data_IF_227875351100
#
_entry.id   IF_227875351100
#
_cell.length_a   1.000
_cell.length_b   1.000
_cell.length_c   1.000
_cell.angle_alpha   90.00
_cell.angle_beta   90.00
_cell.angle_gamma   90.00
#
_symmetry.space_group_name_H-M   'P 1'
#
loop_
_entity.id
_entity.type
_entity.pdbx_description
1 polymer ?
#
# COMPACT_ATOMS: atom_id res chain seq x y z
N UNK A 1 6.50 29.49 -39.22
CA UNK A 1 7.17 28.85 -38.03
C UNK A 1 6.61 27.95 -37.15
N UNK A 2 5.13 27.38 -37.42
CA UNK A 2 4.38 27.05 -36.56
C UNK A 2 4.13 25.19 -36.58
N UNK A 3 4.91 24.50 -37.59
CA UNK A 3 4.73 23.03 -37.41
C UNK A 3 5.68 22.30 -36.26
N UNK A 4 6.78 22.82 -35.98
CA UNK A 4 7.55 22.51 -34.81
C UNK A 4 6.88 22.51 -33.53
N UNK A 5 6.37 23.06 -33.39
CA UNK A 5 5.57 23.53 -31.78
C UNK A 5 4.62 22.55 -31.44
N UNK A 6 3.69 22.26 -32.64
CA UNK A 6 2.56 21.03 -32.31
C UNK A 6 3.59 19.68 -32.74
N UNK A 7 4.35 19.36 -33.05
CA UNK A 7 5.14 18.07 -32.91
C UNK A 7 5.71 17.90 -31.77
N UNK A 8 6.07 18.81 -30.76
CA UNK A 8 6.55 19.11 -29.16
C UNK A 8 5.59 19.14 -28.46
N UNK A 9 4.53 19.30 -29.08
CA UNK A 9 3.29 19.45 -28.27
C UNK A 9 2.60 17.91 -28.06
N UNK A 10 2.36 17.56 -29.61
CA UNK A 10 1.64 16.21 -29.63
C UNK A 10 2.51 14.78 -29.16
N UNK A 11 4.48 14.92 -29.29
CA UNK A 11 4.61 14.31 -28.28
C UNK A 11 4.84 14.21 -27.17
N UNK A 12 4.79 15.17 -26.60
CA UNK A 12 4.83 15.34 -25.16
C UNK A 12 3.27 14.77 -24.58
N UNK A 13 2.37 14.95 -25.33
CA UNK A 13 0.76 14.16 -25.07
C UNK A 13 0.87 12.81 -25.31
N UNK A 14 1.41 12.00 -26.15
CA UNK A 14 1.99 10.58 -26.26
C UNK A 14 2.62 10.53 -25.05
N UNK A 15 3.67 10.76 -24.70
CA UNK A 15 4.25 10.38 -23.87
C UNK A 15 3.65 10.85 -22.52
N UNK A 16 2.77 11.98 -21.86
CA UNK A 16 1.94 11.64 -20.95
C UNK A 16 1.02 11.00 -20.93
N UNK A 17 0.27 10.29 -21.87
CA UNK A 17 -0.56 9.03 -22.34
C UNK A 17 -0.19 7.92 -21.47
N UNK A 18 1.58 7.61 -22.60
CA UNK A 18 1.77 5.97 -21.93
C UNK A 18 2.35 6.19 -20.65
N UNK A 19 2.38 7.06 -19.79
CA UNK A 19 2.73 7.13 -17.98
C UNK A 19 1.01 6.96 -17.44
N UNK A 20 0.33 7.57 -17.50
CA UNK A 20 -1.29 7.96 -17.38
C UNK A 20 -1.61 6.54 -17.68
N UNK A 21 -0.98 5.62 -18.46
CA UNK A 21 -1.69 4.39 -19.18
C UNK A 21 -0.87 3.03 -18.15
N UNK A 22 0.28 3.68 -18.16
CA UNK A 22 0.95 2.75 -17.16
C UNK A 22 0.83 2.59 -15.60
N UNK A 23 0.05 3.52 -15.31
CA UNK A 23 -0.15 3.77 -13.85
C UNK A 23 -2.13 3.47 -13.31
N UNK A 24 -3.09 3.71 -14.94
CA UNK A 24 -4.45 3.33 -15.02
C UNK A 24 -4.39 1.51 -15.20
N UNK A 25 -3.15 1.04 -16.24
CA UNK A 25 -3.15 -0.67 -15.92
C UNK A 25 -2.40 -1.25 -15.22
N UNK A 26 -1.20 -0.78 -13.84
CA UNK A 26 -1.10 -1.38 -13.11
C UNK A 26 -1.99 -1.63 -12.05
N UNK A 27 -2.80 -0.62 -11.73
CA UNK A 27 -3.97 -0.68 -11.25
C UNK A 27 -5.25 -1.45 -11.14
N UNK A 28 -5.66 -1.89 -10.06
CA UNK A 28 -6.98 -2.34 -10.21
C UNK A 28 -7.94 -1.98 -9.86
N UNK A 29 -8.92 -2.00 -11.21
CA UNK A 29 -9.97 -0.86 -11.53
C UNK A 29 -11.15 -0.73 -9.82
N UNK A 30 -11.87 0.20 -9.77
CA UNK A 30 -11.88 1.19 -10.63
C UNK A 30 -10.91 2.53 -9.78
N UNK A 31 -10.47 3.23 -10.86
CA UNK A 31 -9.30 4.03 -10.72
C UNK A 31 -10.03 5.64 -10.35
N UNK A 32 -9.33 6.08 -9.47
CA UNK A 32 -10.07 7.72 -9.28
C UNK A 32 -8.94 8.89 -10.12
N UNK A 33 -9.21 9.65 -10.76
CA UNK A 33 -8.49 10.62 -11.32
C UNK A 33 -7.78 11.30 -11.16
N UNK A 34 -8.42 11.76 -9.65
CA UNK A 34 -7.20 12.59 -8.18
C UNK A 34 -6.28 11.54 -8.14
N UNK A 35 -6.18 10.16 -7.82
CA UNK A 35 -5.27 9.33 -7.23
C UNK A 35 -4.70 9.16 -8.19
N UNK A 36 -4.58 8.86 -9.63
CA UNK A 36 -3.50 8.76 -10.68
C UNK A 36 -2.60 10.46 -10.81
N UNK A 37 -3.40 11.76 -10.52
CA UNK A 37 -2.55 12.97 -10.39
C UNK A 37 -1.66 13.65 -9.37
N UNK A 38 -2.23 12.50 -8.68
CA UNK A 38 -1.71 12.51 -7.14
C UNK A 38 -0.13 12.11 -7.33
N UNK A 39 -0.02 10.87 -8.34
CA UNK A 39 1.40 9.96 -8.49
C UNK A 39 1.53 10.40 -9.71
N UNK A 40 1.39 10.23 -10.84
CA UNK A 40 1.80 11.09 -11.93
C UNK A 40 3.12 11.88 -11.25
N UNK A 41 3.39 12.69 -10.28
CA UNK A 41 4.32 13.64 -9.70
C UNK A 41 5.73 12.50 -9.23
N UNK A 42 5.19 11.58 -8.81
CA UNK A 42 6.08 10.39 -7.89
C UNK A 42 7.08 9.63 -9.01
N UNK A 43 6.26 9.52 -10.19
CA UNK A 43 6.57 8.38 -11.68
C UNK A 43 7.50 10.22 -11.88
N UNK A 44 7.38 10.78 -12.56
CA UNK A 44 8.04 12.21 -13.42
C UNK A 44 8.46 13.00 -12.78
N UNK A 45 8.49 13.17 -11.36
CA UNK A 45 9.09 14.27 -10.36
C UNK A 45 8.81 15.57 -10.90
N UNK A 46 7.71 16.15 -11.94
CA UNK A 46 7.01 17.34 -11.75
C UNK A 46 5.36 16.59 -12.02
N UNK A 47 4.49 17.44 -11.30
CA UNK A 47 3.06 17.75 -11.30
C UNK A 47 2.45 18.18 -12.59
N UNK A 48 1.09 17.45 -12.89
CA UNK A 48 0.68 17.40 -14.48
C UNK A 48 0.43 18.63 -14.60
N UNK A 49 1.56 19.75 -15.59
CA UNK A 49 1.28 20.50 -16.15
C UNK A 49 -0.29 20.76 -17.14
N UNK A 50 -1.21 20.43 -17.26
CA UNK A 50 -2.50 20.61 -17.92
C UNK A 50 -2.39 22.34 -19.06
N UNK A 51 -2.07 23.63 -17.64
CA UNK A 51 -2.27 24.78 -18.31
C UNK A 51 -0.90 25.37 -19.17
N UNK A 52 0.11 24.54 -19.01
CA UNK A 52 1.06 25.05 -20.22
C UNK A 52 0.91 24.27 -21.34
N UNK A 53 -0.33 22.96 -21.89
CA UNK A 53 -0.46 22.53 -22.67
C UNK A 53 -1.70 23.38 -23.34
N UNK A 54 -2.32 23.98 -22.37
CA UNK A 54 -3.47 24.86 -22.76
C UNK A 54 -4.61 24.44 -23.06
N UNK A 55 -4.98 23.44 -21.83
CA UNK A 55 -5.52 22.76 -21.03
C UNK A 55 -6.21 23.84 -19.85
N UNK A 56 -8.02 23.33 -20.10
CA UNK A 56 -8.03 24.33 -18.50
C UNK A 56 -8.36 23.03 -17.41
N UNK A 57 -8.02 21.42 -17.59
CA UNK A 57 -8.33 20.63 -16.85
C UNK A 57 -7.88 19.01 -17.25
N UNK A 58 -6.95 18.44 -16.37
CA UNK A 58 -6.37 17.17 -16.53
C UNK A 58 -7.20 16.50 -17.36
N UNK A 59 -8.40 16.03 -16.98
CA UNK A 59 -9.39 15.50 -17.39
C UNK A 59 -9.54 15.55 -18.97
N UNK A 60 -9.68 17.18 -19.23
CA UNK A 60 -9.48 17.76 -21.10
C UNK A 60 -8.16 17.38 -21.75
N UNK A 61 -7.16 17.17 -21.30
CA UNK A 61 -6.03 16.94 -21.78
C UNK A 61 -5.85 15.11 -21.79
N UNK A 62 -6.17 14.53 -21.00
CA UNK A 62 -6.55 13.09 -21.14
C UNK A 62 -7.56 12.70 -21.88
N UNK A 63 -8.90 13.36 -22.47
CA UNK A 63 -9.67 13.02 -23.14
C UNK A 63 -9.35 13.49 -24.64
N UNK A 64 -8.27 14.70 -24.79
CA UNK A 64 -7.92 15.21 -25.89
C UNK A 64 -6.81 13.73 -26.64
N UNK A 65 -6.43 12.99 -25.84
CA UNK A 65 -5.48 11.93 -26.26
C UNK A 65 -6.07 10.58 -26.91
N UNK A 66 -7.70 10.38 -26.63
CA UNK A 66 -8.35 9.20 -27.55
C UNK A 66 -8.06 8.13 -26.86
N UNK A 67 -7.26 7.80 -25.75
CA UNK A 67 -6.54 6.65 -25.21
C UNK A 67 -7.46 6.36 -23.69
N UNK A 68 -8.35 7.06 -23.40
CA UNK A 68 -9.63 6.93 -21.81
C UNK A 68 -10.74 6.99 -21.77
N UNK A 69 -11.54 6.54 -21.32
CA UNK A 69 -12.77 6.41 -20.60
C UNK A 69 -12.84 7.22 -19.63
N UNK A 70 -13.45 7.95 -19.59
CA UNK A 70 -14.03 8.76 -18.13
C UNK A 70 -15.08 8.02 -17.51
N UNK A 71 -15.71 7.73 -16.38
CA UNK A 71 -17.12 7.98 -15.94
C UNK A 71 -17.22 8.77 -14.31
N UNK A 72 -18.29 9.29 -14.26
CA UNK A 72 -18.36 9.99 -13.40
C UNK A 72 -19.55 9.19 -12.73
N UNK A 73 -18.95 9.36 -11.33
CA UNK A 73 -20.07 8.84 -10.05
C UNK A 73 -20.08 9.38 -9.29
N UNK A 74 -21.24 10.22 -9.15
CA UNK A 74 -21.56 11.57 -8.38
C UNK A 74 -20.33 12.53 -8.63
N UNK A 75 -19.95 13.08 -7.28
CA UNK A 75 -18.53 13.86 -7.40
C UNK A 75 -17.11 13.47 -7.44
N UNK A 76 -17.02 12.31 -7.92
CA UNK A 76 -15.88 11.34 -8.41
C UNK A 76 -15.76 11.13 -9.68
N UNK A 77 -14.43 11.34 -10.11
CA UNK A 77 -14.36 10.98 -11.78
C UNK A 77 -13.56 9.92 -11.52
N UNK A 78 -13.59 8.87 -12.40
CA UNK A 78 -13.05 7.69 -12.81
C UNK A 78 -12.79 7.40 -13.91
N UNK A 79 -10.97 6.87 -13.96
CA UNK A 79 -10.38 6.61 -15.72
C UNK A 79 -10.06 5.27 -15.38
N UNK A 80 -10.70 5.17 -17.04
CA UNK A 80 -10.35 3.15 -17.53
C UNK A 80 -9.58 4.07 -18.68
N UNK A 81 -8.24 3.24 -19.00
CA UNK A 81 -7.41 3.10 -19.87
C UNK A 81 -8.18 2.28 -21.03
N UNK A 82 -8.71 2.93 -22.63
CA UNK A 82 -8.95 1.92 -23.14
C UNK A 82 -7.75 0.26 -23.61
N UNK A 83 -8.33 -0.69 -23.34
CA UNK A 83 -7.36 -1.73 -23.51
C UNK A 83 -7.29 -2.08 -25.24
N UNK A 84 -5.93 -1.64 -25.19
CA UNK A 84 -5.30 -2.47 -27.19
C UNK A 84 -5.22 -3.52 -27.05
N UNK A 85 -5.16 -3.97 -28.04
CA UNK A 85 -4.97 -6.18 -28.66
C UNK A 85 -3.44 -6.04 -27.97
N UNK A 86 -2.70 -5.35 -27.37
CA UNK A 86 -1.53 -5.53 -26.68
C UNK A 86 -2.02 -5.87 -24.93
N UNK A 87 -2.86 -5.03 -24.64
CA UNK A 87 -2.67 -4.73 -22.86
C UNK A 87 -3.96 -5.38 -22.81
N UNK A 88 -4.93 -5.36 -23.81
CA UNK A 88 -6.40 -6.70 -23.32
C UNK A 88 -6.03 -7.22 -21.73
N UNK A 89 -5.11 -8.36 -22.03
CA UNK A 89 -4.61 -9.41 -21.29
C UNK A 89 -4.18 -9.21 -20.03
N UNK A 90 -3.63 -7.97 -20.01
CA UNK A 90 -2.34 -7.36 -18.80
C UNK A 90 -3.68 -6.96 -18.17
N UNK A 91 -4.63 -5.99 -18.63
CA UNK A 91 -5.95 -5.52 -17.65
C UNK A 91 -6.60 -6.86 -17.47
N UNK A 92 -6.90 -7.89 -18.22
CA UNK A 92 -7.97 -8.81 -17.28
C UNK A 92 -7.20 -9.06 -16.56
N UNK A 93 -5.51 -9.68 -16.61
CA UNK A 93 -5.02 -10.32 -15.55
C UNK A 93 -5.14 -9.50 -14.06
N UNK A 94 -4.98 -8.36 -14.33
CA UNK A 94 -4.70 -6.68 -12.78
C UNK A 94 -6.53 -7.20 -12.19
N UNK A 95 -7.37 -6.97 -13.20
CA UNK A 95 -9.20 -7.18 -12.71
C UNK A 95 -8.86 -8.13 -12.07
N UNK A 96 -8.49 -9.40 -12.46
CA UNK A 96 -8.64 -10.76 -11.65
C UNK A 96 -7.63 -11.10 -10.38
N UNK A 97 -6.63 -9.60 -9.79
CA UNK A 97 -5.99 -9.98 -8.65
C UNK A 97 -6.86 -9.71 -7.35
N UNK A 98 -5.95 -10.76 -7.00
CA UNK A 98 -6.91 -10.73 -5.37
C UNK A 98 -6.83 -9.30 -4.56
N UNK A 99 -7.87 -9.13 -3.35
CA UNK A 99 -7.45 -7.90 -3.06
C UNK A 99 -6.69 -8.18 -1.83
N UNK A 100 -5.87 -7.49 -1.27
CA UNK A 100 -4.85 -7.62 -0.24
C UNK A 100 -5.81 -7.61 1.04
N UNK A 101 -6.29 -9.28 1.49
CA UNK A 101 -6.87 -9.31 2.86
C UNK A 101 -6.11 -8.54 3.43
N UNK A 102 -6.47 -7.68 4.31
CA UNK A 102 -5.21 -6.99 5.60
C UNK A 102 -4.78 -8.29 6.72
N UNK A 103 -4.19 -9.29 6.57
CA UNK A 103 -4.34 -10.35 8.00
C UNK A 103 -3.59 -9.82 8.62
N UNK A 104 -5.16 -9.19 9.54
CA UNK A 104 -4.88 -8.59 10.54
C UNK A 104 -3.91 -9.86 11.46
N UNK A 105 -3.02 -9.86 11.84
CA UNK A 105 -1.81 -10.96 12.72
C UNK A 105 -2.26 -10.65 14.09
N UNK A 106 -3.94 -11.25 14.41
CA UNK A 106 -4.21 -11.36 15.38
C UNK A 106 -3.19 -12.29 16.34
N UNK A 107 -2.43 -11.54 17.25
CA UNK A 107 -1.59 -12.23 18.26
C UNK A 107 -2.07 -12.90 18.92
N UNK A 108 -1.92 -14.41 18.67
CA UNK A 108 -2.45 -15.42 19.14
C UNK A 108 -2.35 -15.02 20.95
N UNK A 109 -3.71 -15.57 21.57
CA UNK A 109 -3.97 -14.95 22.64
C UNK A 109 -2.78 -15.67 23.58
N UNK A 110 -1.69 -15.43 24.28
CA UNK A 110 -1.03 -15.26 25.07
C UNK A 110 -1.06 -16.47 26.35
N UNK A 111 -1.08 -17.81 26.25
CA UNK A 111 -1.67 -18.70 27.56
C UNK A 111 -0.43 -18.48 28.52
N UNK A 112 -1.40 -18.01 29.28
CA UNK A 112 -0.83 -17.23 30.69
C UNK A 112 -0.29 -18.75 31.42
N UNK A 113 1.27 -18.71 31.30
CA UNK A 113 2.51 -19.24 31.44
C UNK A 113 2.05 -19.40 33.28
N UNK A 114 2.27 -20.55 33.81
CA UNK A 114 1.75 -21.01 35.61
C UNK A 114 2.74 -20.28 36.38
N UNK A 115 2.36 -19.58 37.05
CA UNK A 115 3.52 -18.95 37.93
C UNK A 115 4.43 -20.41 38.90
N UNK A 116 5.62 -20.39 38.75
CA UNK A 116 6.37 -21.53 39.20
C UNK A 116 6.05 -20.81 40.85
N UNK A 117 5.63 -21.93 41.48
CA UNK A 117 5.67 -21.74 43.17
C UNK A 117 7.11 -22.16 43.59
N UNK A 118 7.49 -21.06 44.25
CA UNK A 118 9.06 -21.19 44.48
C UNK A 118 9.27 -22.36 45.46
N UNK A 119 9.17 -23.53 44.96
CA UNK A 119 9.77 -25.21 45.93
C UNK A 119 11.05 -24.60 46.64
N UNK A 120 11.31 -23.64 47.60
CA UNK A 120 12.24 -23.66 48.25
C UNK A 120 12.67 -24.43 48.87
N UNK A 121 13.82 -25.22 48.14
CA UNK A 121 14.50 -26.47 49.05
C UNK A 121 15.19 -26.51 50.55
N UNK A 122 14.01 -26.37 51.34
CA UNK A 122 14.21 -26.63 52.73
C UNK A 122 15.91 -27.25 52.82
N UNK A 123 16.93 -26.87 52.92
CA UNK A 123 18.33 -27.60 53.59
C UNK A 123 18.70 -26.80 54.73
N UNK A 124 17.92 -28.01 55.92
CA UNK A 124 18.89 -27.44 57.14
C UNK A 124 19.13 -28.87 57.10
N UNK A 125 20.62 -29.09 56.94
CA UNK A 125 21.65 -29.97 57.34
C UNK A 125 22.51 -29.28 58.81
N UNK A 126 22.04 -29.62 59.45
CA UNK A 126 22.98 -29.80 61.03
C UNK A 126 23.05 -27.73 61.46
N UNK A 127 22.49 -27.91 62.41
CA UNK A 127 22.85 -26.68 63.68
C UNK A 127 22.99 -27.17 65.27
N UNK A 128 23.86 -27.16 65.24
CA UNK A 128 24.41 -27.43 66.74
C UNK A 128 23.37 -26.95 67.81
N UNK A 129 23.18 -27.10 68.92
CA UNK A 129 23.18 -27.29 70.36
C UNK A 129 23.31 -28.08 71.23
N UNK A 130 24.73 -28.83 71.41
CA UNK A 130 25.56 -28.22 72.84
C UNK A 130 25.21 -27.43 73.93
N UNK A 131 25.20 -28.28 75.21
CA UNK A 131 24.64 -28.14 76.20
C UNK A 131 23.32 -28.47 76.45
N UNK A 132 23.09 -29.31 77.09
CA UNK A 132 22.23 -28.86 78.86
C UNK A 132 22.03 -30.36 80.09
N UNK A 133 22.68 -30.59 80.88
CA UNK A 133 22.41 -31.44 81.80
C UNK A 133 21.27 -32.87 82.03
N UNK A 134 22.30 -33.41 82.52
CA UNK A 134 22.29 -34.89 83.33
C UNK A 134 21.08 -34.52 84.42
N UNK A 135 20.33 -35.33 84.77
CA UNK A 135 19.85 -35.24 86.16
C UNK A 135 19.93 -36.25 86.85
N UNK A 136 20.49 -36.50 88.22
CA UNK A 136 20.83 -37.16 89.23
C UNK A 136 19.69 -37.93 89.69
N UNK A 137 19.87 -39.29 89.81
CA UNK A 137 19.15 -40.29 90.31
C UNK A 137 20.13 -41.12 91.53
N UNK A 138 20.10 -41.05 92.93
CA UNK A 138 20.19 -41.78 94.12
C UNK A 138 20.04 -42.73 93.87
#
# INVERSE_FOLDING_TARGET
NNNNNNNSKQQRLKYIANVVRALVTSRKPPCKLREVLREYPEIEGEPLNFRKLGYTTAKDLLKATGEFSFQQYGEETYINAVPSQKSAHISSMVRQQKASKSTRITVAPQVRQPKRSDQSWNKSSYSSNVYQRLPATG
#
